data_IF_860328782766
#
_entry.id   IF_860328782766
#
_cell.length_a   1.000
_cell.length_b   1.000
_cell.length_c   1.000
_cell.angle_alpha   90.00
_cell.angle_beta   90.00
_cell.angle_gamma   90.00
#
_symmetry.space_group_name_H-M   'P 1'
#
loop_
_entity.id
_entity.type
_entity.pdbx_description
1 polymer ?
#
# COMPACT_ATOMS: atom_id res chain seq x y z
N UNK A 1 6.84 -14.88 -29.11
CA UNK A 1 5.84 -13.91 -28.21
C UNK A 1 6.90 -13.58 -27.19
N UNK A 2 7.29 -12.28 -26.75
CA UNK A 2 8.37 -11.88 -26.06
C UNK A 2 8.12 -11.74 -24.73
N UNK A 3 9.24 -12.58 -23.79
CA UNK A 3 9.01 -13.19 -22.23
C UNK A 3 8.95 -11.43 -21.27
N UNK A 4 9.24 -10.46 -21.94
CA UNK A 4 9.30 -9.05 -20.94
C UNK A 4 6.92 -8.47 -21.00
N UNK A 5 6.77 -8.73 -22.71
CA UNK A 5 5.80 -8.05 -22.47
C UNK A 5 4.17 -8.43 -21.67
N UNK A 6 4.63 -10.38 -21.05
CA UNK A 6 4.17 -11.04 -20.23
C UNK A 6 4.42 -10.37 -18.33
N UNK A 7 5.40 -10.18 -18.31
CA UNK A 7 5.52 -9.66 -17.53
C UNK A 7 5.25 -8.11 -17.34
N UNK A 8 5.11 -7.37 -17.84
CA UNK A 8 5.09 -5.91 -18.21
C UNK A 8 3.38 -5.97 -17.51
N UNK A 9 2.67 -6.98 -18.74
CA UNK A 9 1.48 -7.06 -18.12
C UNK A 9 0.71 -7.75 -17.00
N UNK A 10 1.31 -8.73 -16.53
CA UNK A 10 1.15 -9.44 -15.00
C UNK A 10 1.48 -8.22 -14.00
N UNK A 11 2.72 -7.69 -14.21
CA UNK A 11 2.42 -6.34 -13.12
C UNK A 11 1.44 -5.31 -13.27
N UNK A 12 0.99 -4.69 -14.82
CA UNK A 12 0.06 -3.84 -14.92
C UNK A 12 -1.48 -4.35 -14.23
N UNK A 13 -1.34 -5.81 -14.37
CA UNK A 13 -2.65 -6.20 -13.81
C UNK A 13 -2.94 -6.64 -12.23
N UNK A 14 -1.58 -6.90 -11.64
CA UNK A 14 -1.42 -6.96 -10.33
C UNK A 14 -1.92 -5.05 -9.99
N UNK A 15 -0.87 -4.31 -10.72
CA UNK A 15 -1.17 -2.78 -10.05
C UNK A 15 -2.76 -2.30 -10.06
N UNK A 16 -3.61 -2.78 -11.01
CA UNK A 16 -4.64 -2.08 -11.29
C UNK A 16 -6.30 -3.29 -10.53
N UNK A 17 -5.29 -3.98 -9.89
CA UNK A 17 -6.45 -5.05 -9.11
C UNK A 17 -7.61 -5.94 -9.68
N UNK A 18 -7.15 -6.07 -11.36
CA UNK A 18 -8.06 -6.36 -12.12
C UNK A 18 -8.73 -7.96 -11.75
N UNK A 19 -8.20 -8.79 -11.11
CA UNK A 19 -8.52 -10.00 -10.42
C UNK A 19 -8.85 -10.07 -9.15
N UNK A 20 -9.97 -11.24 -8.85
CA UNK A 20 -9.97 -12.07 -7.22
C UNK A 20 -8.97 -12.24 -6.44
N UNK A 21 -8.11 -11.08 -6.57
CA UNK A 21 -6.52 -10.86 -5.60
C UNK A 21 -7.26 -10.74 -4.36
N UNK A 22 -7.96 -10.52 -3.87
CA UNK A 22 -8.46 -9.81 -2.79
C UNK A 22 -8.04 -10.50 -1.22
N UNK A 23 -7.43 -11.47 -1.51
CA UNK A 23 -6.51 -11.95 -0.31
C UNK A 23 -5.59 -11.34 -0.31
N UNK A 24 -5.03 -11.63 -1.63
CA UNK A 24 -3.19 -11.42 -1.84
C UNK A 24 -3.06 -9.68 -1.40
N UNK A 25 -4.03 -9.00 -1.44
CA UNK A 25 -4.12 -7.31 -0.92
C UNK A 25 -4.14 -7.47 0.36
N UNK A 26 -4.90 -8.27 1.27
CA UNK A 26 -4.99 -8.08 2.40
C UNK A 26 -4.04 -8.58 3.29
N UNK A 27 -2.81 -9.53 2.44
CA UNK A 27 -1.87 -10.31 2.78
C UNK A 27 -0.64 -8.76 2.91
N UNK A 28 -0.87 -7.93 1.90
CA UNK A 28 0.09 -6.93 0.96
C UNK A 28 -0.10 -5.61 2.07
N UNK A 29 -1.53 -6.00 2.52
CA UNK A 29 -2.28 -4.15 3.53
C UNK A 29 -1.45 -4.85 5.11
N UNK A 30 -1.05 -6.31 5.52
CA UNK A 30 -0.93 -6.55 6.74
C UNK A 30 0.44 -6.53 6.79
N UNK A 31 1.23 -7.26 5.44
CA UNK A 31 2.72 -6.59 5.14
C UNK A 31 3.63 -5.12 5.18
N UNK A 32 2.62 -3.85 4.63
CA UNK A 32 3.13 -2.48 5.06
C UNK A 32 2.38 -2.22 6.27
N UNK A 33 1.39 -2.96 7.10
CA UNK A 33 0.89 -2.33 8.36
C UNK A 33 2.21 -3.46 9.34
N UNK A 34 2.86 -4.28 9.19
CA UNK A 34 3.66 -4.93 10.08
C UNK A 34 5.09 -4.25 9.83
N UNK A 35 5.28 -3.83 8.20
CA UNK A 35 6.29 -2.85 7.68
C UNK A 35 6.41 -1.63 8.77
N UNK A 36 5.36 -0.48 8.93
CA UNK A 36 4.97 0.24 9.82
C UNK A 36 5.80 0.13 11.34
N UNK A 37 6.15 -1.43 11.73
CA UNK A 37 6.06 -1.56 13.48
C UNK A 37 7.47 -1.18 13.13
N UNK A 38 8.60 -1.58 12.79
CA UNK A 38 10.06 -1.49 13.18
C UNK A 38 10.10 0.12 12.96
N UNK A 39 9.48 1.08 11.75
CA UNK A 39 9.87 2.53 12.20
C UNK A 39 9.65 3.10 13.26
N UNK A 40 8.05 3.07 14.03
CA UNK A 40 8.07 3.41 15.80
C UNK A 40 8.95 2.94 15.98
N UNK A 41 9.57 1.54 16.34
CA UNK A 41 10.76 0.89 17.32
C UNK A 41 12.23 1.78 17.07
N UNK A 42 11.90 1.91 15.48
CA UNK A 42 13.37 2.69 14.93
C UNK A 42 13.80 3.95 15.34
N UNK A 43 12.27 5.03 15.89
CA UNK A 43 12.51 6.25 16.30
C UNK A 43 13.16 6.15 18.11
N UNK A 44 13.07 4.62 18.70
CA UNK A 44 13.87 4.79 19.64
C UNK A 44 15.39 3.95 19.89
N UNK A 45 15.52 3.65 18.71
CA UNK A 45 16.85 3.58 17.79
C UNK A 45 17.41 4.64 17.47
N UNK A 46 18.89 5.29 17.97
CA UNK A 46 20.02 6.49 16.94
C UNK A 46 20.18 5.65 15.19
N UNK A 47 19.13 5.81 14.44
CA UNK A 47 19.39 4.66 13.34
C UNK A 47 19.46 6.04 12.73
N UNK A 48 20.92 6.03 11.81
CA UNK A 48 21.65 7.02 10.91
C UNK A 48 20.38 7.52 9.80
N UNK A 49 20.57 9.36 9.50
CA UNK A 49 19.96 9.70 9.14
C UNK A 49 19.35 8.63 7.14
N UNK A 50 19.93 8.29 6.64
CA UNK A 50 20.18 7.85 5.35
C UNK A 50 18.86 6.49 5.68
N UNK A 51 18.85 5.70 6.74
CA UNK A 51 17.58 4.82 6.84
C UNK A 51 16.03 5.55 6.93
N UNK A 52 16.42 6.54 7.54
CA UNK A 52 15.04 7.55 7.34
C UNK A 52 14.41 8.28 5.80
N UNK A 53 15.56 7.97 5.13
CA UNK A 53 15.64 8.45 3.59
C UNK A 53 15.37 7.70 3.02
N UNK A 54 15.95 6.05 2.85
CA UNK A 54 15.37 5.59 1.91
C UNK A 54 14.44 4.73 2.93
N UNK A 55 13.48 4.22 3.69
CA UNK A 55 12.49 3.87 4.87
C UNK A 55 11.16 4.22 4.49
N UNK A 56 11.17 6.02 4.52
CA UNK A 56 9.99 6.17 4.46
C UNK A 56 9.54 6.78 2.71
N UNK A 57 10.10 6.66 1.47
CA UNK A 57 9.92 6.84 0.47
C UNK A 57 9.57 5.33 -0.03
N UNK A 58 9.78 4.75 1.00
CA UNK A 58 9.87 2.67 0.30
C UNK A 58 8.62 2.22 0.78
N UNK A 59 8.05 3.01 2.42
CA UNK A 59 6.82 2.44 2.89
C UNK A 59 5.62 3.21 2.21
N UNK A 60 6.30 4.88 1.68
CA UNK A 60 5.10 6.03 0.74
C UNK A 60 4.69 5.07 -0.52
N UNK A 61 5.47 4.69 -1.25
CA UNK A 61 5.47 4.58 -2.51
C UNK A 61 4.69 2.96 -2.10
N UNK A 62 4.89 2.14 -1.35
CA UNK A 62 3.84 0.87 -0.72
C UNK A 62 2.89 0.66 -0.54
N UNK A 63 2.57 1.86 0.59
CA UNK A 63 0.92 1.86 0.56
C UNK A 63 0.22 3.12 -0.54
N UNK A 64 1.14 3.79 -1.34
CA UNK A 64 0.21 4.04 -2.21
C UNK A 64 0.14 2.98 -3.29
N UNK A 65 0.81 2.08 -3.59
CA UNK A 65 0.59 1.14 -4.52
C UNK A 65 -0.40 0.16 -3.91
N UNK A 66 -0.45 -0.53 -2.63
CA UNK A 66 -1.97 -0.92 -1.83
C UNK A 66 -3.01 -0.12 -2.01
N UNK A 67 -2.52 1.18 -2.02
CA UNK A 67 -3.82 1.92 -2.06
C UNK A 67 -4.91 1.65 -3.33
N UNK A 68 -3.94 2.11 -4.50
CA UNK A 68 -4.17 1.77 -6.18
C UNK A 68 -4.90 0.51 -6.08
N UNK A 69 -4.10 -0.72 -5.79
CA UNK A 69 -4.87 -1.58 -5.98
C UNK A 69 -5.63 -2.00 -5.16
N UNK A 70 -6.24 -2.19 -3.76
CA UNK A 70 -7.43 -2.22 -2.95
C UNK A 70 -8.73 -1.58 -3.46
N UNK A 71 -8.29 -0.41 -4.10
CA UNK A 71 -8.92 0.72 -4.68
C UNK A 71 -9.73 0.23 -6.26
N UNK A 72 -8.64 0.07 -7.44
CA UNK A 72 -9.02 -0.95 -8.28
C UNK A 72 -9.88 -2.32 -8.04
N UNK A 73 -9.83 -2.87 -7.01
CA UNK A 73 -10.26 -4.39 -6.51
C UNK A 73 -11.66 -4.20 -6.16
N UNK A 74 -11.93 -3.05 -5.52
CA UNK A 74 -13.30 -2.65 -4.89
C UNK A 74 -14.22 -2.50 -6.20
N UNK A 75 -13.57 -2.26 -6.89
CA UNK A 75 -14.47 -1.49 -8.16
C UNK A 75 -14.93 -2.69 -9.09
N UNK A 76 -14.08 -4.06 -8.90
CA UNK A 76 -14.23 -4.87 -9.86
C UNK A 76 -15.33 -6.41 -9.03
N UNK A 77 -15.64 -5.96 -7.92
CA UNK A 77 -16.31 -7.18 -6.43
C UNK A 77 -17.61 -6.60 -6.49
N UNK A 78 -18.27 -8.22 -7.00
CA UNK A 78 -19.66 -8.10 -7.07
C UNK A 78 -20.52 -8.20 -5.44
N UNK A 79 -19.31 -8.10 -4.18
CA UNK A 79 -19.53 -8.07 -3.17
C UNK A 79 -19.68 -6.99 -2.07
N UNK A 80 -21.13 -6.20 -2.42
CA UNK A 80 -21.18 -4.59 -1.65
C UNK A 80 -20.38 -4.34 -0.61
N UNK A 81 -20.21 -5.21 0.64
CA UNK A 81 -20.35 -5.23 2.05
C UNK A 81 -18.19 -4.85 1.26
N UNK A 82 -17.76 -5.78 0.98
CA UNK A 82 -16.25 -5.60 -0.02
C UNK A 82 -16.11 -4.33 -0.05
N UNK A 83 -16.62 -4.13 -1.15
CA UNK A 83 -17.03 -2.68 -1.47
C UNK A 83 -16.66 -1.38 -0.48
N UNK A 84 -17.62 -1.21 -0.03
CA UNK A 84 -17.33 -0.32 1.21
C UNK A 84 -16.30 -0.86 2.30
N UNK A 85 -15.85 -1.76 2.54
CA UNK A 85 -14.77 -1.97 3.08
C UNK A 85 -13.46 -1.72 3.07
N UNK A 86 -13.02 -2.17 1.46
CA UNK A 86 -12.02 -1.62 0.60
C UNK A 86 -11.74 0.00 0.65
N UNK A 87 -12.77 0.20 0.33
CA UNK A 87 -12.87 2.09 0.50
C UNK A 87 -12.39 2.64 1.34
N UNK A 88 -13.44 1.97 2.57
CA UNK A 88 -13.42 2.84 3.98
C UNK A 88 -11.78 2.91 4.18
N UNK A 89 -11.47 1.57 4.41
CA UNK A 89 -10.10 1.11 4.23
C UNK A 89 -9.17 1.88 3.55
N UNK A 90 -9.34 2.26 2.26
CA UNK A 90 -8.19 3.19 1.50
C UNK A 90 -8.29 4.67 1.99
N UNK A 91 -9.56 5.38 2.40
CA UNK A 91 -9.88 6.30 2.72
C UNK A 91 -9.27 7.01 4.01
N UNK A 92 -9.16 5.96 5.24
CA UNK A 92 -8.88 5.94 6.65
C UNK A 92 -7.52 5.76 6.44
N UNK A 93 -6.57 4.94 5.69
CA UNK A 93 -5.14 4.77 5.39
C UNK A 93 -4.13 6.74 4.60
N UNK A 94 -5.53 6.53 3.33
CA UNK A 94 -4.97 7.83 2.80
C UNK A 94 -4.98 8.78 3.81
N UNK A 95 -5.92 9.18 4.27
CA UNK A 95 -5.98 10.42 5.65
C UNK A 95 -5.02 10.49 6.19
N UNK A 96 -4.79 9.30 7.02
CA UNK A 96 -3.41 8.87 7.87
C UNK A 96 -2.00 8.74 6.89
N UNK A 97 -1.99 9.00 5.94
CA UNK A 97 -0.82 9.42 5.13
C UNK A 97 -0.34 10.61 4.82
N UNK A 98 -1.92 11.58 4.67
CA UNK A 98 -1.65 13.01 4.78
C UNK A 98 -1.20 13.55 6.14
N UNK A 99 -2.45 13.50 7.37
CA UNK A 99 -1.74 13.76 8.29
C UNK A 99 -0.60 13.55 8.88
N UNK A 100 0.09 12.27 8.66
CA UNK A 100 1.09 12.19 9.01
C UNK A 100 2.56 13.29 8.29
N UNK A 101 2.44 13.28 6.65
CA UNK A 101 3.10 14.24 6.10
C UNK A 101 2.83 15.37 7.08
N UNK A 102 1.69 16.06 6.95
CA UNK A 102 1.53 17.30 7.98
C UNK A 102 2.22 17.44 9.03
N UNK A 103 2.10 16.61 10.04
CA UNK A 103 2.98 16.58 11.28
C UNK A 103 4.31 16.59 11.26
N UNK A 104 4.91 15.56 9.60
CA UNK A 104 6.30 15.93 9.62
C UNK A 104 6.79 17.70 9.27
N UNK A 105 5.79 17.71 8.81
CA UNK A 105 6.47 19.60 8.32
C UNK A 105 5.85 21.35 9.44
N UNK A 106 5.27 20.34 10.44
CA UNK A 106 4.60 21.20 11.58
C UNK A 106 5.29 20.70 12.32
#
# INVERSE_FOLDING_TARGET
MNKRQGIFNLIKKLFLGQKELWKAFWVGGFVIFLLQIPGIYAVKLELPLIWWLVYIPLITAGQIWWIVSVWGCSNNTDRLLWKYLARLIVVYVAVNLVVGFIMMFF
#
